data_IF_308324936094
#
_entry.id   IF_308324936094
#
_cell.length_a   1.000
_cell.length_b   1.000
_cell.length_c   1.000
_cell.angle_alpha   90.00
_cell.angle_beta   90.00
_cell.angle_gamma   90.00
#
_symmetry.space_group_name_H-M   'P 1'
#
loop_
_entity.id
_entity.type
_entity.pdbx_description
1 polymer ?
#
# COMPACT_ATOMS: atom_id res chain seq x y z
N UNK A 1 26.16 -33.28 -14.18
CA UNK A 1 26.46 -31.58 -13.19
C UNK A 1 27.00 -31.60 -12.23
N UNK A 2 28.59 -30.18 -12.12
CA UNK A 2 29.23 -30.29 -11.13
C UNK A 2 28.38 -29.94 -9.62
N UNK A 3 28.31 -30.86 -8.65
CA UNK A 3 27.28 -30.50 -7.54
C UNK A 3 26.78 -28.69 -7.43
N UNK A 4 27.83 -28.32 -7.41
CA UNK A 4 27.64 -26.42 -7.12
C UNK A 4 26.86 -26.13 -7.88
N UNK A 5 26.64 -25.99 -9.24
CA UNK A 5 26.02 -26.02 -10.23
C UNK A 5 24.70 -25.99 -9.99
N UNK A 6 24.46 -27.33 -10.15
CA UNK A 6 22.50 -27.86 -9.53
C UNK A 6 22.26 -27.03 -8.43
N UNK A 7 22.95 -26.60 -6.89
CA UNK A 7 22.69 -26.27 -5.91
C UNK A 7 22.77 -24.77 -6.48
N UNK A 8 23.18 -24.18 -7.00
CA UNK A 8 23.14 -22.78 -7.45
C UNK A 8 21.39 -22.34 -8.76
N UNK A 9 21.66 -23.40 -9.56
CA UNK A 9 20.48 -23.08 -10.35
C UNK A 9 18.90 -23.54 -9.29
N UNK A 10 19.37 -24.75 -8.41
CA UNK A 10 18.24 -24.89 -7.53
C UNK A 10 17.34 -23.42 -6.46
N UNK A 11 18.67 -22.94 -6.40
CA UNK A 11 18.75 -21.83 -5.29
C UNK A 11 18.05 -20.54 -5.97
N UNK A 12 18.72 -20.52 -7.59
CA UNK A 12 18.15 -19.34 -8.49
C UNK A 12 16.80 -19.53 -8.96
N UNK A 13 16.30 -20.79 -8.81
CA UNK A 13 14.65 -21.00 -8.89
C UNK A 13 14.07 -20.52 -7.66
N UNK A 14 14.50 -21.14 -6.37
CA UNK A 14 13.88 -20.70 -5.30
C UNK A 14 13.63 -18.89 -5.35
N UNK A 15 14.36 -18.52 -5.42
CA UNK A 15 14.75 -16.82 -5.55
C UNK A 15 13.64 -16.47 -6.33
N UNK A 16 13.81 -17.18 -7.80
CA UNK A 16 12.79 -16.67 -8.71
C UNK A 16 11.41 -17.07 -8.22
N UNK A 17 10.98 -17.87 -7.80
CA UNK A 17 9.52 -18.08 -6.85
C UNK A 17 9.07 -17.52 -6.38
N UNK A 18 9.91 -17.16 -5.09
CA UNK A 18 9.96 -16.29 -4.53
C UNK A 18 9.36 -14.21 -4.68
N UNK A 19 10.55 -13.75 -5.51
CA UNK A 19 10.11 -12.92 -6.26
C UNK A 19 8.78 -13.06 -7.33
N UNK A 20 8.45 -13.81 -7.74
CA UNK A 20 7.00 -13.90 -8.38
C UNK A 20 5.98 -13.82 -7.08
N UNK A 21 5.71 -14.64 -5.98
CA UNK A 21 4.96 -14.58 -5.38
C UNK A 21 5.25 -13.24 -4.69
N UNK A 22 6.11 -12.46 -4.02
CA UNK A 22 5.82 -11.26 -3.68
C UNK A 22 5.60 -10.17 -4.82
N UNK A 23 6.09 -10.40 -5.50
CA UNK A 23 5.11 -9.30 -6.60
C UNK A 23 3.87 -9.54 -6.71
N UNK A 24 3.34 -10.57 -6.69
CA UNK A 24 1.98 -11.09 -6.89
C UNK A 24 1.22 -10.81 -5.90
N UNK A 25 1.79 -10.39 -4.72
CA UNK A 25 0.93 -10.03 -3.34
C UNK A 25 0.94 -8.60 -2.76
N UNK A 26 2.10 -7.71 -3.86
CA UNK A 26 2.73 -6.75 -3.63
C UNK A 26 1.94 -5.95 -4.77
N UNK A 27 1.78 -5.99 -5.70
CA UNK A 27 0.58 -5.28 -6.77
C UNK A 27 -0.60 -5.74 -6.05
N UNK A 28 -0.99 -6.47 -5.78
CA UNK A 28 -2.27 -6.47 -4.81
C UNK A 28 -2.44 -5.75 -3.85
N UNK A 29 -1.44 -5.48 -3.04
CA UNK A 29 -1.46 -4.69 -1.44
C UNK A 29 -2.38 -6.33 -0.62
N UNK A 30 -1.49 -7.65 -0.79
CA UNK A 30 -2.42 -8.94 -0.22
C UNK A 30 -4.18 -8.20 -0.50
N UNK A 31 -4.05 -8.61 -1.75
CA UNK A 31 -5.38 -8.13 -2.17
C UNK A 31 -6.44 -7.16 -2.09
N UNK A 32 -6.06 -6.23 -1.31
CA UNK A 32 -6.87 -5.28 -0.79
C UNK A 32 -7.03 -3.77 -1.48
N UNK A 33 -6.16 -4.45 -3.27
CA UNK A 33 -6.35 -3.32 -4.00
C UNK A 33 -6.44 -4.44 -5.23
N UNK A 34 -7.27 -4.06 -6.62
CA UNK A 34 -6.98 -3.65 -8.01
C UNK A 34 -5.82 -3.72 -8.56
N UNK A 35 -5.23 -4.59 -9.72
CA UNK A 35 -3.87 -4.40 -10.60
C UNK A 35 -4.46 -3.57 -11.43
N UNK A 36 -3.30 -2.15 -11.07
CA UNK A 36 -2.97 -1.07 -12.29
C UNK A 36 -2.68 -1.12 -12.93
N UNK A 37 -2.26 -0.86 -14.76
CA UNK A 37 -1.76 -1.14 -15.94
C UNK A 37 -0.60 -0.84 -15.56
N UNK A 38 0.12 -0.15 -14.66
CA UNK A 38 1.55 -0.16 -14.77
C UNK A 38 1.86 -1.41 -14.02
N UNK A 39 1.49 -2.49 -13.16
CA UNK A 39 1.40 -3.57 -12.69
C UNK A 39 1.50 -4.73 -14.09
N UNK A 40 -0.18 -4.41 -14.39
CA UNK A 40 -0.16 -5.22 -15.48
C UNK A 40 0.97 -5.59 -16.76
N UNK A 41 1.43 -4.45 -16.73
CA UNK A 41 2.74 -4.52 -18.22
C UNK A 41 3.48 -5.06 -17.09
N UNK A 42 3.84 -4.53 -16.05
CA UNK A 42 5.02 -5.49 -15.11
C UNK A 42 4.82 -6.89 -15.39
N UNK A 43 3.78 -7.41 -14.59
CA UNK A 43 3.76 -9.00 -15.15
C UNK A 43 3.77 -9.86 -16.28
N UNK A 44 3.36 -8.63 -17.27
CA UNK A 44 3.27 -9.40 -18.23
C UNK A 44 4.84 -9.73 -19.45
N UNK A 45 5.57 -8.13 -18.49
CA UNK A 45 7.03 -8.32 -19.61
C UNK A 45 7.84 -9.30 -18.27
N UNK A 46 8.03 -8.82 -16.91
CA UNK A 46 9.17 -9.54 -16.03
C UNK A 46 8.37 -11.28 -15.36
N UNK A 47 7.04 -10.91 -14.76
CA UNK A 47 6.33 -11.89 -14.35
C UNK A 47 6.05 -13.46 -14.70
N UNK A 48 5.39 -13.06 -16.40
CA UNK A 48 5.38 -14.07 -17.39
C UNK A 48 6.75 -14.65 -17.73
N UNK A 49 7.71 -14.06 -17.79
CA UNK A 49 8.98 -14.65 -18.28
C UNK A 49 9.49 -15.45 -17.26
N UNK A 50 9.47 -14.71 -15.89
CA UNK A 50 10.27 -15.64 -14.90
C UNK A 50 9.25 -16.99 -14.39
N UNK A 51 8.14 -17.02 -14.47
CA UNK A 51 7.16 -18.17 -14.33
C UNK A 51 7.53 -18.95 -15.66
N UNK A 52 7.82 -18.63 -16.28
CA UNK A 52 8.45 -19.82 -17.69
C UNK A 52 9.29 -20.21 -17.81
N UNK A 53 10.44 -19.29 -17.38
CA UNK A 53 11.70 -19.98 -17.25
C UNK A 53 12.29 -20.72 -15.99
N UNK A 54 11.20 -20.53 -14.54
CA UNK A 54 10.99 -21.24 -13.57
C UNK A 54 10.47 -22.57 -13.94
N UNK A 55 9.21 -22.97 -14.86
CA UNK A 55 8.80 -24.13 -15.22
C UNK A 55 9.74 -24.82 -16.73
N UNK A 56 10.43 -23.95 -17.08
CA UNK A 56 11.26 -24.51 -18.19
C UNK A 56 12.61 -25.25 -17.75
N UNK A 57 13.17 -24.39 -16.14
CA UNK A 57 14.68 -24.74 -15.33
C UNK A 57 14.37 -26.22 -14.33
N UNK A 58 12.94 -26.07 -13.98
CA UNK A 58 12.40 -27.40 -13.23
C UNK A 58 12.23 -28.69 -14.13
N UNK A 59 12.05 -28.14 -15.50
CA UNK A 59 11.65 -29.58 -16.14
C UNK A 59 12.94 -30.26 -16.39
N UNK A 60 13.97 -28.92 -16.92
CA UNK A 60 15.23 -29.59 -17.08
C UNK A 60 16.04 -30.33 -16.44
N UNK A 61 15.79 -29.45 -15.25
CA UNK A 61 16.27 -30.59 -14.01
C UNK A 61 15.58 -31.98 -13.82
N UNK A 62 14.38 -31.92 -13.85
CA UNK A 62 13.55 -32.98 -14.05
C UNK A 62 13.98 -34.24 -14.79
N UNK A 63 14.23 -33.62 -15.94
CA UNK A 63 14.96 -34.38 -17.10
C UNK A 63 15.96 -35.21 -17.23
N UNK A 64 16.69 -34.92 -16.15
CA UNK A 64 18.76 -34.90 -15.86
C UNK A 64 18.84 -34.32 -17.11
N UNK A 65 18.95 -33.18 -17.85
CA UNK A 65 19.36 -32.63 -19.40
C UNK A 65 20.64 -32.93 -19.69
N UNK A 66 21.26 -33.73 -20.27
CA UNK A 66 22.85 -34.19 -20.61
C UNK A 66 23.67 -33.07 -20.54
N UNK A 67 24.67 -32.43 -19.38
CA UNK A 67 25.06 -31.71 -19.63
C UNK A 67 27.08 -31.34 -19.59
N UNK A 68 27.18 -32.50 -20.38
CA UNK A 68 28.12 -33.07 -20.78
C UNK A 68 28.86 -32.34 -21.35
N UNK A 69 27.87 -31.29 -22.57
CA UNK A 69 28.53 -30.60 -23.34
C UNK A 69 28.79 -29.21 -22.67
N UNK A 70 29.89 -28.76 -23.01
CA UNK A 70 30.37 -26.89 -22.22
C UNK A 70 29.09 -25.93 -23.11
N UNK A 71 28.46 -25.61 -24.10
CA UNK A 71 27.85 -25.15 -24.24
C UNK A 71 26.27 -25.30 -23.72
N UNK A 72 26.23 -26.68 -23.23
CA UNK A 72 25.26 -26.67 -22.37
C UNK A 72 25.15 -26.05 -20.79
N UNK A 73 26.49 -25.74 -20.17
CA UNK A 73 26.63 -25.49 -18.85
C UNK A 73 26.23 -23.66 -19.09
N UNK A 74 27.50 -22.97 -20.01
CA UNK A 74 26.84 -21.98 -20.39
C UNK A 74 26.00 -21.58 -20.61
N UNK A 75 24.89 -22.33 -21.03
CA UNK A 75 23.41 -21.94 -21.49
C UNK A 75 22.52 -22.03 -19.90
N UNK A 76 22.94 -23.09 -19.11
CA UNK A 76 22.14 -22.85 -17.41
C UNK A 76 22.98 -21.63 -16.64
N UNK A 77 24.29 -21.47 -16.48
CA UNK A 77 24.66 -20.19 -16.57
C UNK A 77 23.93 -18.68 -16.75
N UNK A 78 23.95 -18.90 -18.17
CA UNK A 78 22.64 -17.42 -18.35
C UNK A 78 21.53 -17.80 -18.26
N UNK A 79 20.72 -18.69 -18.34
CA UNK A 79 19.65 -18.52 -17.54
C UNK A 79 19.52 -18.69 -16.07
N UNK A 80 20.31 -18.87 -15.47
CA UNK A 80 20.61 -18.18 -13.55
C UNK A 80 20.96 -16.72 -13.60
N UNK A 81 21.93 -16.13 -14.39
CA UNK A 81 21.53 -14.71 -14.60
C UNK A 81 20.34 -14.40 -14.96
N UNK A 82 19.77 -14.46 -15.75
CA UNK A 82 18.35 -13.89 -16.36
C UNK A 82 17.04 -14.14 -15.35
N UNK A 83 17.74 -15.13 -14.65
CA UNK A 83 16.10 -15.23 -13.67
C UNK A 83 16.59 -14.75 -12.87
N UNK A 84 17.55 -14.65 -12.43
CA UNK A 84 18.24 -13.53 -10.95
C UNK A 84 17.99 -11.98 -11.18
N UNK A 85 17.76 -11.70 -12.70
CA UNK A 85 18.08 -10.61 -13.00
C UNK A 85 16.34 -9.89 -12.92
N UNK A 86 15.59 -10.85 -13.95
CA UNK A 86 14.29 -10.85 -13.49
C UNK A 86 13.64 -10.97 -12.11
N UNK A 87 14.29 -11.77 -11.10
CA UNK A 87 13.77 -11.38 -9.52
C UNK A 87 14.02 -10.32 -9.16
N UNK A 88 15.22 -9.12 -9.56
CA UNK A 88 15.53 -8.37 -8.52
C UNK A 88 14.45 -7.14 -9.32
N UNK A 89 14.09 -7.28 -10.44
CA UNK A 89 13.39 -6.23 -11.21
C UNK A 89 11.85 -6.37 -10.47
N UNK A 90 11.45 -7.92 -10.27
CA UNK A 90 10.45 -7.99 -9.23
C UNK A 90 9.85 -7.53 -7.80
N UNK A 91 11.00 -7.80 -7.72
CA UNK A 91 11.03 -7.59 -6.65
C UNK A 91 11.24 -5.85 -6.26
N UNK A 92 11.97 -4.71 -6.66
CA UNK A 92 12.24 -4.08 -6.42
C UNK A 92 10.91 -2.98 -7.52
N UNK A 93 9.88 -3.70 -7.96
CA UNK A 93 8.64 -3.47 -8.56
C UNK A 93 7.79 -3.11 -7.68
N UNK A 94 7.99 -3.86 -6.33
CA UNK A 94 6.80 -3.68 -5.50
C UNK A 94 6.54 -2.72 -4.42
N UNK A 95 5.56 -1.67 -4.67
CA UNK A 95 5.52 -0.91 -3.61
C UNK A 95 4.70 -1.29 -1.85
N UNK A 96 6.08 -1.05 -1.17
CA UNK A 96 5.20 -0.92 -0.06
C UNK A 96 4.32 -0.65 1.44
N UNK A 97 4.12 0.37 0.56
CA UNK A 97 3.11 1.27 1.20
C UNK A 97 2.03 0.77 0.68
N UNK A 98 0.55 0.88 2.01
CA UNK A 98 -0.65 0.25 1.91
C UNK A 98 -0.61 -0.91 2.27
N UNK A 99 0.09 -1.80 2.35
CA UNK A 99 0.02 -2.76 2.85
C UNK A 99 0.93 -3.40 4.26
N UNK A 100 2.46 -2.84 3.74
CA UNK A 100 3.25 -3.10 4.92
C UNK A 100 3.34 -2.11 5.87
N UNK A 101 3.07 -0.92 5.20
CA UNK A 101 3.07 0.43 6.35
C UNK A 101 1.98 0.90 5.94
N UNK A 102 1.09 1.98 6.33
CA UNK A 102 -0.12 2.60 6.20
C UNK A 102 0.59 3.80 5.30
N UNK A 103 -0.50 3.79 4.30
CA UNK A 103 -0.02 4.87 3.01
C UNK A 103 -1.14 6.19 3.29
N UNK A 104 -0.61 7.35 4.04
CA UNK A 104 -1.26 8.51 5.06
C UNK A 104 -1.13 9.60 3.69
N UNK A 105 -2.29 9.95 4.04
CA UNK A 105 -2.65 11.12 2.94
C UNK A 105 -3.79 12.38 3.73
N UNK A 106 -2.84 13.34 4.36
CA UNK A 106 -3.45 14.27 4.74
C UNK A 106 -4.28 15.52 4.47
N UNK A 107 -4.92 16.64 4.93
CA UNK A 107 -5.15 17.19 4.27
C UNK A 107 -4.74 18.92 5.27
N UNK A 108 -4.76 20.14 4.92
CA UNK A 108 -4.34 20.92 5.52
C UNK A 108 -4.38 21.28 6.87
N UNK A 109 -3.30 20.86 7.85
CA UNK A 109 -3.73 21.46 8.77
C UNK A 109 -4.08 23.22 9.68
N UNK A 110 -5.14 22.50 10.25
CA UNK A 110 -6.06 23.67 10.83
C UNK A 110 -6.03 23.59 12.63
N UNK A 111 -6.71 24.60 12.95
CA UNK A 111 -6.27 25.23 14.43
C UNK A 111 -7.67 25.47 14.69
N UNK A 112 -8.46 24.75 16.07
CA UNK A 112 -9.72 25.05 16.20
C UNK A 112 -10.23 26.69 16.50
N UNK A 113 -11.01 27.02 16.72
CA UNK A 113 -11.80 28.46 16.62
C UNK A 113 -11.27 28.73 18.97
N UNK A 114 -11.33 27.84 19.70
CA UNK A 114 -11.00 28.17 20.41
C UNK A 114 -9.61 27.72 20.72
N UNK A 115 -8.81 27.89 19.67
CA UNK A 115 -7.49 27.83 19.55
C UNK A 115 -6.81 26.99 20.83
N UNK A 116 -7.48 25.62 21.28
CA UNK A 116 -7.03 24.46 22.01
C UNK A 116 -6.00 23.58 21.37
N UNK A 117 -6.80 23.16 20.08
CA UNK A 117 -6.24 22.21 19.19
C UNK A 117 -5.58 22.44 18.09
N UNK A 118 -5.10 22.09 17.54
CA UNK A 118 -4.50 21.49 15.72
C UNK A 118 -4.85 20.56 15.46
N UNK A 119 -5.49 20.40 14.16
CA UNK A 119 -5.97 19.05 13.60
C UNK A 119 -5.74 19.05 12.18
N UNK A 120 -6.31 18.31 11.28
CA UNK A 120 -6.26 17.79 10.24
C UNK A 120 -7.10 16.57 10.28
N UNK A 121 -7.42 16.26 9.04
CA UNK A 121 -7.71 14.56 8.76
C UNK A 121 -6.73 13.97 7.97
N UNK A 122 -6.81 12.53 8.17
CA UNK A 122 -5.87 11.53 8.08
C UNK A 122 -6.57 10.68 6.91
N UNK A 123 -6.40 10.14 5.46
CA UNK A 123 -6.76 9.59 4.89
C UNK A 123 -5.83 8.22 5.04
N UNK A 124 -5.95 7.00 5.55
CA UNK A 124 -5.16 5.75 5.23
C UNK A 124 -5.33 4.82 4.27
N UNK A 125 -4.83 4.32 3.13
CA UNK A 125 -4.95 3.28 2.36
C UNK A 125 -5.73 3.81 1.61
N UNK A 126 -5.61 5.03 0.72
CA UNK A 126 -7.00 5.56 0.50
C UNK A 126 -7.11 4.35 -1.26
N UNK A 127 -8.45 4.31 -1.65
CA UNK A 127 -8.47 3.25 -2.62
C UNK A 127 -8.32 1.51 -2.72
N UNK A 128 -7.95 1.50 -1.44
CA UNK A 128 -7.99 -0.42 -0.93
C UNK A 128 -9.39 -0.40 -0.08
N UNK A 129 -9.59 -1.56 -0.21
CA UNK A 129 -10.19 -2.25 0.66
C UNK A 129 -10.01 -2.18 2.26
N UNK A 130 -9.26 -1.47 2.58
CA UNK A 130 -8.62 -1.33 4.30
C UNK A 130 -8.66 -0.20 4.48
N UNK A 131 -9.08 0.69 3.61
CA UNK A 131 -9.46 2.23 3.67
C UNK A 131 -9.94 2.69 5.31
N UNK A 132 -9.47 4.21 5.60
CA UNK A 132 -10.32 4.54 6.64
C UNK A 132 -9.64 5.33 7.11
N UNK A 133 -10.58 6.13 7.49
CA UNK A 133 -10.78 8.20 7.82
C UNK A 133 -10.09 7.86 9.60
N UNK A 134 -9.31 9.15 10.38
CA UNK A 134 -8.96 9.22 11.33
C UNK A 134 -8.56 10.77 11.43
N UNK A 135 -9.03 11.44 12.29
CA UNK A 135 -8.80 12.70 13.10
C UNK A 135 -6.95 12.63 13.46
N UNK A 136 -6.11 13.70 13.15
CA UNK A 136 -4.86 13.78 13.93
C UNK A 136 -5.73 15.02 14.67
N UNK A 137 -5.10 15.22 15.98
CA UNK A 137 -4.85 16.46 16.67
C UNK A 137 -4.01 16.34 17.31
N UNK A 138 -3.87 17.56 17.40
CA UNK A 138 -2.91 17.92 18.65
C UNK A 138 -2.86 19.06 19.40
N UNK A 139 -2.89 18.90 20.76
CA UNK A 139 -3.34 19.94 22.15
C UNK A 139 -1.97 20.96 21.52
N UNK A 140 -2.25 22.39 21.66
CA UNK A 140 -1.42 23.49 21.83
C UNK A 140 -1.17 24.08 22.80
N UNK A 141 -1.47 23.33 24.26
CA UNK A 141 -0.99 23.54 25.40
C UNK A 141 0.05 22.51 26.11
N UNK A 142 -0.47 21.15 25.39
CA UNK A 142 0.59 19.86 26.38
C UNK A 142 1.51 19.34 25.04
N UNK A 143 1.22 19.64 24.06
CA UNK A 143 2.06 18.91 22.86
C UNK A 143 1.42 17.43 22.50
N UNK A 144 0.62 17.00 23.39
CA UNK A 144 -0.21 15.69 23.21
C UNK A 144 -0.54 15.44 21.29
N UNK A 145 -0.08 14.58 20.72
CA UNK A 145 -0.93 13.65 20.13
C UNK A 145 -2.02 12.89 19.92
N UNK A 146 -2.89 12.79 19.24
CA UNK A 146 -4.22 12.00 19.59
C UNK A 146 -4.67 11.71 18.31
N UNK A 147 -5.13 10.32 18.07
CA UNK A 147 -5.63 9.95 16.42
C UNK A 147 -6.38 9.18 16.76
N UNK A 148 -8.07 9.80 16.51
CA UNK A 148 -9.30 9.56 16.49
C UNK A 148 -10.12 8.73 15.16
N UNK A 149 -10.13 7.85 15.36
CA UNK A 149 -10.92 7.09 14.06
C UNK A 149 -12.42 7.44 14.06
N UNK A 150 -12.74 7.70 12.63
CA UNK A 150 -14.49 7.84 12.87
C UNK A 150 -14.97 6.77 11.15
N UNK A 151 -15.78 6.92 11.38
CA UNK A 151 -16.37 6.13 10.00
C UNK A 151 -16.96 6.52 9.00
N UNK A 152 -16.43 7.01 7.93
CA UNK A 152 -16.57 7.89 6.99
C UNK A 152 -16.18 6.35 5.78
N UNK A 153 -17.35 6.60 4.80
CA UNK A 153 -17.08 5.55 3.45
C UNK A 153 -15.73 5.81 2.31
N UNK A 154 -14.73 6.27 3.37
CA UNK A 154 -13.22 6.57 2.33
C UNK A 154 -13.08 5.74 1.34
N UNK A 155 -13.86 3.85 1.29
CA UNK A 155 -13.35 3.17 0.42
C UNK A 155 -14.34 3.56 -0.74
N UNK A 156 -15.20 4.45 -0.53
CA UNK A 156 -16.16 4.80 -2.05
C UNK A 156 -15.72 5.97 -2.63
N UNK A 157 -14.60 6.47 -2.67
CA UNK A 157 -13.60 7.44 -3.18
C UNK A 157 -12.87 6.71 -3.99
N UNK A 158 -13.51 7.03 -5.13
CA UNK A 158 -12.85 6.80 -6.74
C UNK A 158 -11.63 7.66 -7.23
N UNK A 159 -11.96 9.02 -6.83
CA UNK A 159 -11.05 10.54 -7.67
C UNK A 159 -10.74 10.83 -6.17
N UNK A 160 -9.28 11.48 -6.19
CA UNK A 160 -9.49 12.69 -5.23
C UNK A 160 -8.58 13.64 -5.59
N UNK A 161 -9.59 15.12 -5.94
CA UNK A 161 -8.81 16.27 -6.33
C UNK A 161 -8.04 17.52 -5.36
N UNK A 162 -6.66 16.78 -5.72
CA UNK A 162 -5.90 17.80 -4.57
C UNK A 162 -5.25 19.16 -5.21
N UNK A 163 -5.88 20.40 -4.25
CA UNK A 163 -5.64 21.64 -4.73
C UNK A 163 -4.87 22.24 -3.46
N UNK A 164 -4.08 23.52 -3.23
CA UNK A 164 -3.05 23.68 -2.57
C UNK A 164 -3.45 23.73 -1.38
N UNK A 165 -4.81 24.35 -0.88
CA UNK A 165 -5.57 24.42 0.27
C UNK A 165 -6.51 23.15 0.33
N UNK A 166 -6.36 22.24 0.66
CA UNK A 166 -7.48 21.13 1.08
C UNK A 166 -8.05 21.59 2.83
N UNK A 167 -9.31 21.78 2.81
CA UNK A 167 -9.73 21.52 3.97
C UNK A 167 -11.03 20.25 3.83
N UNK A 168 -10.69 19.20 4.24
CA UNK A 168 -11.79 18.39 4.24
C UNK A 168 -12.68 17.97 5.23
N UNK A 169 -12.42 18.71 6.50
CA UNK A 169 -12.88 18.51 7.70
C UNK A 169 -13.05 19.72 8.00
N UNK A 170 -14.05 20.30 8.85
CA UNK A 170 -13.99 21.61 10.11
C UNK A 170 -14.49 21.01 11.26
N UNK A 171 -13.77 21.62 12.45
CA UNK A 171 -13.73 21.01 13.76
C UNK A 171 -14.24 22.43 14.45
N UNK A 172 -15.92 22.61 15.01
CA UNK A 172 -16.21 23.45 15.87
C UNK A 172 -16.32 22.99 17.26
N UNK A 173 -16.50 23.97 18.01
CA UNK A 173 -17.09 23.77 19.56
C UNK A 173 -17.83 23.24 19.43
N UNK A 174 -18.20 22.62 20.56
CA UNK A 174 -19.32 21.96 21.35
C UNK A 174 -19.43 22.87 23.39
N UNK A 175 -20.61 23.08 23.28
CA UNK A 175 -20.99 23.29 24.27
C UNK A 175 -20.21 22.55 25.93
N UNK A 176 -19.77 21.11 25.49
CA UNK A 176 -19.14 20.41 26.54
C UNK A 176 -18.00 20.52 26.22
N UNK A 177 -17.08 20.40 27.58
CA UNK A 177 -15.94 20.77 27.69
C UNK A 177 -14.85 19.55 26.23
N UNK A 178 -13.50 19.92 25.69
CA UNK A 178 -13.23 18.98 24.93
C UNK A 178 -14.06 17.50 23.80
N UNK A 179 -14.96 18.41 23.99
CA UNK A 179 -16.35 17.82 22.37
C UNK A 179 -15.94 18.37 21.55
N UNK A 180 -16.52 18.13 20.12
CA UNK A 180 -16.06 19.18 18.79
C UNK A 180 -17.28 18.11 18.36
N UNK A 181 -17.46 18.93 17.18
CA UNK A 181 -18.99 18.53 15.98
C UNK A 181 -17.66 18.47 14.76
N UNK A 182 -17.34 17.32 14.41
CA UNK A 182 -16.84 16.96 13.38
C UNK A 182 -17.59 17.48 12.09
N UNK A 183 -17.24 18.39 10.93
CA UNK A 183 -18.32 18.15 9.71
C UNK A 183 -17.37 17.94 8.16
N UNK A 184 -18.09 17.18 7.86
CA UNK A 184 -17.04 17.08 6.40
C UNK A 184 -17.80 18.05 5.74
N UNK A 185 -16.81 18.81 4.72
CA UNK A 185 -17.03 20.35 4.06
C UNK A 185 -17.04 19.39 2.98
N UNK A 186 -18.03 21.09 1.85
CA UNK A 186 -18.07 20.77 0.83
C UNK A 186 -17.18 20.43 -0.57
N UNK A 187 -16.11 20.52 0.06
CA UNK A 187 -14.91 20.33 -0.96
C UNK A 187 -14.95 18.02 -1.21
N UNK A 188 -15.05 17.65 0.43
CA UNK A 188 -15.81 16.10 0.11
C UNK A 188 -17.08 16.14 -0.77
N UNK A 189 -18.01 16.71 -0.48
CA UNK A 189 -19.40 16.50 -1.21
C UNK A 189 -19.66 15.63 -2.62
N UNK A 190 -18.35 16.43 -3.37
CA UNK A 190 -18.23 15.65 -4.40
C UNK A 190 -18.20 14.24 -4.21
N UNK A 191 -17.58 13.64 -3.81
CA UNK A 191 -17.09 12.24 -3.43
C UNK A 191 -17.91 11.66 -2.29
N UNK A 192 -18.46 12.31 -1.04
CA UNK A 192 -18.70 11.84 -0.25
C UNK A 192 -19.87 12.37 0.46
N UNK A 193 -20.78 11.89 1.09
CA UNK A 193 -21.54 12.88 2.12
C UNK A 193 -21.39 13.69 2.61
N UNK A 194 -21.84 14.77 2.76
CA UNK A 194 -21.59 15.43 3.90
C UNK A 194 -22.18 14.57 5.31
N UNK A 195 -20.82 14.52 6.37
CA UNK A 195 -21.27 13.45 7.26
C UNK A 195 -20.63 14.59 8.72
N UNK A 196 -21.63 14.29 9.67
CA UNK A 196 -21.38 14.86 11.04
C UNK A 196 -21.03 14.24 12.57
N UNK A 197 -19.97 14.32 12.78
CA UNK A 197 -19.51 13.75 14.17
C UNK A 197 -19.42 13.94 15.54
N UNK A 198 -19.39 13.77 16.80
CA UNK A 198 -19.45 14.16 18.09
C UNK A 198 -18.12 13.80 18.19
N UNK A 199 -17.01 14.15 18.88
CA UNK A 199 -15.45 13.86 18.17
C UNK A 199 -15.77 14.08 20.21
N UNK A 200 -15.12 13.56 21.11
CA UNK A 200 -14.57 13.14 22.28
C UNK A 200 -13.56 13.30 22.00
N UNK A 201 -12.33 14.14 22.43
CA UNK A 201 -10.88 13.90 22.74
C UNK A 201 -10.04 13.67 23.74
N UNK A 202 -11.09 13.77 24.54
CA UNK A 202 -10.26 13.10 26.33
C UNK A 202 -10.83 11.55 25.86
N UNK A 203 -12.09 11.21 25.40
CA UNK A 203 -11.95 9.08 25.33
C UNK A 203 -11.38 9.04 24.47
N UNK A 204 -10.97 9.60 22.88
CA UNK A 204 -10.74 9.28 21.63
C UNK A 204 -11.96 8.56 20.94
N UNK A 205 -13.15 8.68 21.15
CA UNK A 205 -14.60 8.63 20.65
C UNK A 205 -14.78 9.38 19.54
N UNK A 206 -15.07 8.81 18.04
CA UNK A 206 -16.25 9.25 17.11
C UNK A 206 -17.34 8.62 17.08
N UNK A 207 -18.85 9.88 17.23
CA UNK A 207 -19.59 9.36 17.22
C UNK A 207 -20.33 9.67 16.16
N UNK A 208 -21.03 9.05 15.08
CA UNK A 208 -21.62 9.54 13.62
C UNK A 208 -23.12 10.22 14.39
N UNK A 209 -23.48 11.47 13.85
CA UNK A 209 -24.68 12.27 13.86
C UNK A 209 -25.62 12.34 13.35
N UNK A 210 -24.78 12.58 12.21
CA UNK A 210 -25.99 12.37 10.64
C UNK A 210 -25.23 12.34 9.60
#
# INVERSE_FOLDING_TARGET
MIKTLKYAWILSIVISLFSVIWFVLGITANFQREIDLIYTVLLFFLGIPSVLLIIASIFLLYKDWPQSWVGSKILVCIGILIMLSLSVGLINSVNTSGWLTEKVITDTLQTTEDGKYEYQMEWINLFQKNSYARLYIISNSTDEETRIRFDTPVNTVTVLTRGDVNYWISLTASPKEDVYILTTTDKLSLFLPIETYEIDVKNEIAVKIE
#
